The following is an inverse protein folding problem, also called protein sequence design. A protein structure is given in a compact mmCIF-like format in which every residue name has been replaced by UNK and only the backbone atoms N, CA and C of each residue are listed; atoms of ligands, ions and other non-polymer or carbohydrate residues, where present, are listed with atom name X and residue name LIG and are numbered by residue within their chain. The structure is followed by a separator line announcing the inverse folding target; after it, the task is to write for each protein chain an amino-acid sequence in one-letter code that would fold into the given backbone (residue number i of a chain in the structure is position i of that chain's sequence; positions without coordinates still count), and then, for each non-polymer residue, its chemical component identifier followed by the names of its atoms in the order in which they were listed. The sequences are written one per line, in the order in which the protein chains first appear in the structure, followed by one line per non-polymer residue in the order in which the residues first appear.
data_IF_403601815307
#
_entry.id   IF_403601815307
#
_cell.length_a   1.000
_cell.length_b   1.000
_cell.length_c   1.000
_cell.angle_alpha   90.00
_cell.angle_beta   90.00
_cell.angle_gamma   90.00
#
_symmetry.space_group_name_H-M   'P 1'
#
loop_
_entity.id
_entity.type
_entity.pdbx_description
1 polymer ?
#
# COMPACT_ATOMS: atom_id res chain seq x y z
N UNK A 1 -6.01 -13.45 4.72
CA UNK A 1 -5.49 -12.97 5.36
C UNK A 1 -4.82 -14.11 6.25
N UNK A 2 -3.59 -14.41 5.21
CA UNK A 2 -2.60 -15.28 6.34
C UNK A 2 -1.25 -14.34 7.52
N UNK A 3 -1.71 -15.25 8.66
CA UNK A 3 -0.82 -14.28 9.62
C UNK A 3 0.35 -16.08 9.89
N UNK A 4 1.17 -15.28 10.05
CA UNK A 4 2.26 -16.35 11.04
C UNK A 4 2.27 -16.51 12.54
N UNK A 5 2.15 -17.64 13.20
CA UNK A 5 1.77 -17.75 14.50
C UNK A 5 2.77 -17.48 15.18
N UNK A 6 4.36 -17.96 14.25
CA UNK A 6 5.58 -17.42 15.03
C UNK A 6 5.96 -16.16 14.85
N UNK A 7 7.17 -15.39 15.45
CA UNK A 7 7.70 -14.24 14.62
C UNK A 7 8.34 -14.45 13.37
N UNK A 8 8.16 -13.30 12.51
CA UNK A 8 8.63 -13.32 10.78
C UNK A 8 9.32 -12.47 10.67
N UNK A 9 10.59 -12.31 10.20
CA UNK A 9 11.29 -11.26 9.72
C UNK A 9 10.81 -10.37 8.40
N UNK A 10 9.45 -10.98 7.67
CA UNK A 10 8.97 -10.93 6.81
C UNK A 10 9.65 -11.11 5.32
N UNK A 11 9.02 -10.68 3.85
CA UNK A 11 10.21 -11.22 3.17
C UNK A 11 11.62 -10.40 3.08
N UNK A 12 12.47 -10.12 1.88
CA UNK A 12 13.91 -9.70 2.33
C UNK A 12 14.07 -8.78 1.10
N UNK A 13 13.71 -7.24 1.81
CA UNK A 13 13.83 -6.10 1.29
C UNK A 13 12.32 -5.34 1.26
N UNK A 14 12.71 -4.02 1.46
CA UNK A 14 10.70 -3.84 1.34
C UNK A 14 11.06 -3.04 0.08
N UNK A 15 11.42 -3.81 -0.84
CA UNK A 15 11.21 -3.60 -2.59
C UNK A 15 9.67 -3.87 -2.87
N UNK A 16 9.22 -2.78 -3.86
CA UNK A 16 7.63 -3.09 -3.80
C UNK A 16 7.63 -4.24 -5.01
N UNK A 17 6.86 -5.03 -4.48
CA UNK A 17 6.65 -6.67 -5.04
C UNK A 17 6.42 -6.12 -6.92
N UNK A 18 7.34 -7.48 -7.70
CA UNK A 18 6.99 -6.87 -9.36
C UNK A 18 5.84 -7.36 -9.92
N UNK A 19 5.58 -8.31 -9.47
CA UNK A 19 4.11 -9.52 -9.92
C UNK A 19 3.08 -7.91 -9.97
N UNK A 20 3.28 -7.05 -8.90
CA UNK A 20 2.08 -6.18 -8.51
C UNK A 20 2.05 -4.81 -9.80
N UNK A 21 3.48 -4.81 -10.17
CA UNK A 21 3.82 -3.83 -10.54
C UNK A 21 2.52 -3.38 -11.74
N UNK A 22 2.42 -2.03 -12.50
CA UNK A 22 1.48 -1.61 -13.71
C UNK A 22 0.01 -2.83 -13.29
N UNK A 23 -0.47 -2.93 -12.03
CA UNK A 23 -1.88 -3.17 -11.87
C UNK A 23 -2.72 -1.99 -11.63
N UNK A 24 -4.09 -2.11 -11.88
CA UNK A 24 -4.83 -1.40 -11.14
C UNK A 24 -4.88 -1.72 -9.29
N UNK A 25 -4.95 -0.74 -8.73
CA UNK A 25 -4.80 -0.77 -7.61
C UNK A 25 -5.47 0.77 -6.54
N UNK A 26 -6.10 0.43 -5.12
CA UNK A 26 -6.32 1.19 -4.68
C UNK A 26 -5.07 1.87 -3.69
N UNK A 27 -4.58 2.72 -3.45
CA UNK A 27 -4.08 3.03 -2.50
C UNK A 27 -4.96 3.79 -1.36
N UNK A 28 -5.18 3.47 0.27
CA UNK A 28 -5.53 4.32 0.85
C UNK A 28 -4.99 4.70 2.31
N UNK A 29 -4.85 5.83 2.27
CA UNK A 29 -4.09 6.67 3.54
C UNK A 29 -4.72 6.24 4.84
N UNK A 30 -4.00 6.44 5.87
CA UNK A 30 -4.54 6.37 7.14
C UNK A 30 -3.72 6.70 8.29
N UNK A 31 -3.87 7.79 9.28
CA UNK A 31 -3.41 8.27 9.98
C UNK A 31 -3.05 7.42 11.24
N UNK A 32 -2.20 7.89 12.08
CA UNK A 32 -1.82 7.80 13.40
C UNK A 32 -3.24 6.96 14.44
N UNK A 33 -4.17 7.11 14.37
CA UNK A 33 -5.29 7.34 15.23
C UNK A 33 -5.88 5.77 13.85
N UNK A 34 -5.38 5.52 12.76
CA UNK A 34 -6.29 4.48 12.12
C UNK A 34 -7.38 4.92 11.11
N UNK A 35 -7.89 6.34 11.33
CA UNK A 35 -8.99 6.93 10.38
C UNK A 35 -7.89 6.98 8.61
N UNK A 36 -9.16 6.54 7.68
CA UNK A 36 -8.86 6.97 6.90
C UNK A 36 -8.71 8.26 6.30
N UNK A 37 -7.91 8.71 6.28
CA UNK A 37 -7.30 10.34 5.63
C UNK A 37 -7.21 10.56 3.97
N UNK A 38 -7.76 9.94 3.35
CA UNK A 38 -7.84 9.76 1.89
C UNK A 38 -7.54 8.46 1.10
N UNK A 39 -7.31 8.56 -0.31
CA UNK A 39 -6.61 7.51 -1.12
C UNK A 39 -7.16 7.77 -2.74
N UNK A 40 -6.30 6.93 -3.64
CA UNK A 40 -6.49 7.07 -5.32
C UNK A 40 -6.69 5.77 -5.58
N UNK A 41 -7.30 6.09 -7.09
CA UNK A 41 -7.10 4.75 -7.99
C UNK A 41 -6.29 4.45 -9.15
N UNK A 42 -5.20 3.96 -9.10
CA UNK A 42 -4.15 3.74 -10.16
C UNK A 42 -4.92 2.82 -11.06
N UNK A 43 -4.64 3.11 -12.35
CA UNK A 43 -4.81 2.61 -13.53
C UNK A 43 -3.36 1.75 -13.83
N UNK A 44 -4.09 0.47 -14.90
CA UNK A 44 -3.17 -0.86 -15.53
C UNK A 44 -1.94 0.14 -16.20
N UNK A 45 -1.39 1.05 -16.56
CA UNK A 45 -0.51 1.78 -17.13
C UNK A 45 0.22 2.97 -17.07
N UNK A 46 0.83 2.89 -15.47
CA UNK A 46 0.91 4.04 -14.67
C UNK A 46 2.44 3.56 -14.20
N UNK A 47 2.63 2.61 -13.93
CA UNK A 47 3.64 2.20 -12.98
C UNK A 47 3.17 3.00 -11.46
N UNK A 48 3.02 4.11 -11.54
CA UNK A 48 2.96 4.87 -10.50
C UNK A 48 2.45 4.29 -8.98
N UNK A 49 2.22 3.47 -9.04
CA UNK A 49 2.12 3.15 -7.56
C UNK A 49 3.13 3.29 -6.07
N UNK A 50 4.39 3.19 -6.59
CA UNK A 50 5.16 3.43 -5.49
C UNK A 50 5.19 4.76 -5.65
N UNK A 51 5.49 5.65 -6.30
CA UNK A 51 5.75 6.69 -6.61
C UNK A 51 4.42 8.09 -5.72
N UNK A 52 3.71 7.48 -5.95
CA UNK A 52 1.89 7.56 -5.26
C UNK A 52 2.08 7.51 -3.89
N UNK A 53 2.41 6.22 -3.24
CA UNK A 53 2.55 5.73 -2.40
C UNK A 53 3.85 6.65 -1.12
N UNK A 54 4.82 6.87 -1.77
CA UNK A 54 5.58 8.02 -1.66
C UNK A 54 5.39 9.47 -1.43
N UNK A 55 4.21 9.77 -2.44
CA UNK A 55 3.60 11.69 -2.70
C UNK A 55 2.59 11.23 -0.98
N UNK A 56 2.19 10.62 -1.22
CA UNK A 56 1.00 10.59 0.27
C UNK A 56 1.43 10.70 1.45
N UNK A 57 2.76 9.33 1.60
CA UNK A 57 3.69 9.94 2.86
C UNK A 57 4.76 10.79 3.18
N UNK A 58 4.49 11.92 2.64
CA UNK A 58 4.99 13.21 2.62
C UNK A 58 4.31 14.20 3.32
N UNK A 59 2.61 14.09 3.54
CA UNK A 59 1.97 14.36 4.06
C UNK A 59 1.82 14.05 5.94
N UNK A 60 3.01 14.49 6.96
CA UNK A 60 2.91 13.55 8.30
C UNK A 60 1.97 13.24 9.32
N UNK A 61 0.80 13.48 8.62
CA UNK A 61 -0.77 12.93 9.47
C UNK A 61 -0.98 11.98 8.54
N UNK A 62 -0.78 11.07 7.33
CA UNK A 62 -0.17 10.01 6.81
C UNK A 62 0.78 8.72 7.68
N UNK A 63 0.17 8.33 8.54
CA UNK A 63 1.40 7.24 9.38
C UNK A 63 1.57 5.55 8.46
N UNK A 64 0.48 5.68 7.23
CA UNK A 64 0.88 4.20 6.54
C UNK A 64 -0.18 4.57 4.85
N UNK A 65 0.10 3.98 4.13
CA UNK A 65 -0.82 3.50 2.91
C UNK A 65 -1.05 1.92 2.69
N UNK A 66 -2.00 1.42 2.87
CA UNK A 66 -2.91 0.66 2.18
C UNK A 66 -2.68 0.46 0.95
N UNK A 67 -1.93 -0.72 0.04
CA UNK A 67 -2.66 -1.02 -0.97
C UNK A 67 -3.36 -2.49 -1.98
N UNK A 68 -4.28 -1.67 -2.46
CA UNK A 68 -5.24 -2.63 -2.13
C UNK A 68 -5.77 -3.33 -3.73
N UNK A 69 -5.87 -4.50 -3.65
CA UNK A 69 -7.37 -5.04 -5.01
C UNK A 69 -8.57 -3.79 -5.11
N UNK A 70 -8.61 -3.48 -6.95
CA UNK A 70 -9.51 -2.71 -6.68
C UNK A 70 -11.08 -3.93 -7.27
N UNK A 71 -10.80 -5.07 -7.65
CA UNK A 71 -11.68 -5.68 -7.85
C UNK A 71 -12.36 -6.18 -6.45
N UNK A 72 -11.91 -6.71 -5.27
CA UNK A 72 -12.61 -7.23 -4.41
C UNK A 72 -12.45 -6.28 -3.33
N UNK A 73 -11.44 -5.52 -3.05
CA UNK A 73 -11.31 -4.73 -1.97
C UNK A 73 -9.69 -5.10 -0.67
N UNK A 74 -9.30 -6.20 -1.87
CA UNK A 74 -8.58 -6.98 -0.64
C UNK A 74 -7.37 -6.51 -0.25
N UNK A 75 -7.01 -5.89 0.90
CA UNK A 75 -5.42 -5.74 1.62
C UNK A 75 -4.36 -6.92 0.64
N UNK A 76 -3.37 -6.28 0.32
CA UNK A 76 -1.98 -6.83 -0.04
C UNK A 76 -0.81 -6.52 0.65
N UNK A 77 -0.74 -5.16 1.35
CA UNK A 77 0.18 -4.79 1.82
C UNK A 77 0.10 -3.32 2.42
N UNK A 78 0.98 -2.72 3.09
CA UNK A 78 1.28 -1.66 3.64
C UNK A 78 2.47 -1.29 3.24
N UNK A 79 2.72 0.22 2.90
CA UNK A 79 3.76 1.16 2.64
C UNK A 79 4.09 2.28 4.24
N UNK A 80 4.98 2.38 5.10
CA UNK A 80 5.43 2.91 5.73
C UNK A 80 6.76 3.86 5.47
N UNK A 81 7.09 5.30 5.78
CA UNK A 81 8.26 5.54 5.99
C UNK A 81 9.12 4.79 6.09
#
# INVERSE_FOLDING_TARGET
MFIHAEPCAGPDGGRWPEEIRCTRRVLRAYGHDGRILGGCLLGRKTGLSERTAGDLLLDPAVALVHVRAVEYGCFLFEVRR
#
